data_IF_300353170542
#
_entry.id   IF_300353170542
#
_cell.length_a   1.000
_cell.length_b   1.000
_cell.length_c   1.000
_cell.angle_alpha   90.00
_cell.angle_beta   90.00
_cell.angle_gamma   90.00
#
_symmetry.space_group_name_H-M   'P 1'
#
loop_
_entity.id
_entity.type
_entity.pdbx_description
1 polymer ?
#
# COMPACT_ATOMS: atom_id res chain seq x y z
N UNK A 1 1.63 -3.54 25.52
CA UNK A 1 2.55 -3.18 24.45
C UNK A 1 2.29 -4.73 23.11
N UNK A 2 1.82 -4.21 22.04
CA UNK A 2 1.38 -5.73 21.37
C UNK A 2 2.59 -6.35 20.54
N UNK A 3 3.17 -7.74 20.71
CA UNK A 3 3.75 -8.29 20.39
C UNK A 3 4.55 -7.88 18.67
N UNK A 4 5.47 -8.13 18.07
CA UNK A 4 5.82 -8.20 16.57
C UNK A 4 5.22 -9.86 16.36
N UNK A 5 4.85 -10.45 17.48
CA UNK A 5 4.28 -11.80 16.68
C UNK A 5 2.80 -11.65 16.30
N UNK A 6 2.48 -11.15 17.30
CA UNK A 6 0.89 -10.16 16.87
C UNK A 6 0.56 -9.50 15.96
N UNK A 7 1.57 -8.85 15.33
CA UNK A 7 1.48 -8.13 14.36
C UNK A 7 1.90 -8.74 13.08
N UNK A 8 2.81 -9.81 12.73
CA UNK A 8 3.28 -11.21 11.81
C UNK A 8 1.65 -11.66 11.53
N UNK A 9 1.00 -11.73 12.90
CA UNK A 9 -0.45 -12.91 12.72
C UNK A 9 -1.29 -11.77 12.15
N UNK A 10 -1.55 -10.61 12.32
CA UNK A 10 -2.46 -9.92 11.30
C UNK A 10 -2.34 -9.71 10.23
N UNK A 11 -0.88 -9.45 9.88
CA UNK A 11 -0.84 -9.15 8.26
C UNK A 11 -0.81 -10.34 7.55
N UNK A 12 -0.27 -11.84 8.08
CA UNK A 12 -0.39 -12.89 7.34
C UNK A 12 -2.20 -12.98 7.49
N UNK A 13 -3.08 -13.20 8.21
CA UNK A 13 -4.35 -12.94 8.51
C UNK A 13 -4.89 -12.06 6.85
N UNK A 14 -4.25 -10.55 7.44
CA UNK A 14 -4.29 -9.77 6.08
C UNK A 14 -4.48 -10.90 4.51
N UNK A 15 -3.19 -11.23 4.08
CA UNK A 15 -2.64 -11.66 3.45
C UNK A 15 -3.64 -12.87 2.69
N UNK A 16 -4.01 -13.54 3.87
CA UNK A 16 -5.06 -14.84 3.62
C UNK A 16 -6.14 -14.35 3.04
N UNK A 17 -6.97 -13.25 3.55
CA UNK A 17 -8.43 -12.48 3.44
C UNK A 17 -8.31 -11.79 1.89
N UNK A 18 -7.21 -11.01 1.47
CA UNK A 18 -6.32 -10.68 0.18
C UNK A 18 -6.31 -11.77 -0.86
N UNK A 19 -5.39 -12.66 -0.22
CA UNK A 19 -5.67 -13.80 -1.47
C UNK A 19 -7.21 -14.75 -1.69
N UNK A 20 -7.76 -14.39 -0.70
CA UNK A 20 -9.71 -15.19 -1.56
C UNK A 20 -10.32 -13.55 -2.21
N UNK A 21 -9.78 -12.44 -2.52
CA UNK A 21 -10.26 -11.66 -3.41
C UNK A 21 -8.90 -10.95 -4.37
N UNK A 22 -8.52 -11.97 -5.27
CA UNK A 22 -7.82 -12.20 -6.26
C UNK A 22 -7.98 -11.06 -7.51
N UNK A 23 -7.65 -10.03 -7.07
CA UNK A 23 -7.55 -8.74 -8.52
C UNK A 23 -7.32 -9.09 -9.29
N UNK A 24 -7.30 -9.27 -10.61
CA UNK A 24 -6.79 -8.98 -11.56
C UNK A 24 -5.57 -8.00 -11.61
N UNK A 25 -4.53 -8.54 -11.47
CA UNK A 25 -3.20 -8.25 -11.64
C UNK A 25 -2.82 -7.17 -13.12
N UNK A 26 -3.58 -7.06 -13.38
CA UNK A 26 -3.37 -6.41 -15.03
C UNK A 26 -3.59 -4.79 -14.82
N UNK A 27 -4.12 -4.29 -13.86
CA UNK A 27 -3.07 -2.87 -13.18
C UNK A 27 -2.01 -2.39 -13.04
N UNK A 28 -0.56 -3.60 -12.55
CA UNK A 28 0.37 -3.40 -12.50
C UNK A 28 1.07 -3.40 -13.72
N UNK A 29 0.75 -4.32 -14.95
CA UNK A 29 1.79 -4.34 -16.45
C UNK A 29 1.70 -3.32 -16.99
N UNK A 30 0.82 -1.73 -16.82
CA UNK A 30 0.89 -1.12 -17.62
C UNK A 30 1.01 0.58 -17.55
N UNK A 31 2.17 1.05 -17.21
CA UNK A 31 2.84 2.58 -16.38
C UNK A 31 2.26 2.65 -15.19
N UNK A 32 2.89 2.21 -14.39
CA UNK A 32 3.15 3.29 -13.02
C UNK A 32 3.36 4.67 -13.44
N UNK A 33 3.35 5.45 -12.32
CA UNK A 33 3.45 6.88 -12.40
C UNK A 33 4.21 7.58 -13.09
N UNK A 34 4.32 7.50 -14.47
CA UNK A 34 5.25 8.37 -15.15
C UNK A 34 4.54 8.84 -16.40
N UNK A 35 4.43 10.19 -16.38
CA UNK A 35 3.27 10.84 -17.44
C UNK A 35 4.81 11.07 -18.72
N UNK A 36 4.30 10.16 -20.12
CA UNK A 36 4.49 10.54 -20.91
C UNK A 36 4.17 11.63 -21.53
N UNK A 37 5.03 11.94 -22.69
CA UNK A 37 4.30 13.17 -23.21
C UNK A 37 3.83 12.41 -24.37
N UNK A 38 2.95 12.82 -24.93
CA UNK A 38 2.11 12.42 -26.51
C UNK A 38 3.13 12.25 -27.95
N UNK A 39 2.82 10.90 -28.12
CA UNK A 39 3.45 10.57 -29.25
C UNK A 39 3.10 9.29 -29.72
N UNK A 40 2.55 8.98 -31.02
CA UNK A 40 2.66 8.05 -32.11
C UNK A 40 1.20 6.51 -31.64
N UNK A 41 0.38 6.54 -32.57
CA UNK A 41 -0.61 5.68 -32.37
C UNK A 41 -0.34 4.42 -32.90
N UNK A 42 -0.58 3.22 -31.80
CA UNK A 42 -1.16 1.80 -32.51
C UNK A 42 -1.55 0.98 -31.42
N UNK A 43 -2.54 0.08 -31.97
CA UNK A 43 -2.75 -1.24 -31.42
C UNK A 43 -3.64 -1.26 -29.84
N UNK A 44 -4.89 -1.49 -29.63
CA UNK A 44 -5.37 -2.36 -28.83
C UNK A 44 -5.15 -2.94 -27.43
N UNK A 45 -5.49 -1.99 -26.43
CA UNK A 45 -6.59 -2.96 -25.77
C UNK A 45 -7.27 -2.21 -24.82
N UNK A 46 -8.78 -2.30 -25.16
CA UNK A 46 -9.56 -1.67 -24.28
C UNK A 46 -9.46 -2.25 -23.22
N UNK A 47 -8.70 -1.73 -22.20
CA UNK A 47 -8.77 -2.28 -20.87
C UNK A 47 -9.58 -1.40 -20.50
N UNK A 48 -10.91 -1.75 -19.87
CA UNK A 48 -11.69 -1.08 -18.63
C UNK A 48 -11.54 -1.57 -17.68
N UNK A 49 -10.19 -0.87 -16.94
CA UNK A 49 -10.05 -1.39 -15.63
C UNK A 49 -11.21 -0.33 -15.04
N UNK A 50 -12.01 -1.13 -14.00
CA UNK A 50 -12.92 -0.41 -13.49
C UNK A 50 -12.03 0.73 -12.27
N UNK A 51 -13.07 2.32 -11.92
CA UNK A 51 -11.81 2.77 -11.50
C UNK A 51 -11.82 2.57 -10.15
N UNK A 52 -10.58 2.47 -9.82
CA UNK A 52 -10.33 2.63 -8.01
C UNK A 52 -11.13 3.40 -7.08
N UNK A 53 -11.36 2.99 -6.17
CA UNK A 53 -12.28 3.89 -5.57
C UNK A 53 -12.15 3.64 -3.92
N UNK A 54 -11.82 4.10 -3.12
CA UNK A 54 -11.95 3.97 -1.48
C UNK A 54 -13.34 3.11 -0.89
N UNK A 55 -13.65 1.82 -0.65
CA UNK A 55 -14.54 1.35 -0.28
C UNK A 55 -14.87 2.03 1.29
N UNK A 56 -13.99 1.77 2.05
CA UNK A 56 -13.58 2.39 3.66
C UNK A 56 -12.37 2.92 4.16
N UNK A 57 -12.56 3.87 4.91
CA UNK A 57 -11.49 4.31 5.88
C UNK A 57 -11.75 4.64 7.37
N UNK A 58 -10.55 5.11 7.83
CA UNK A 58 -10.12 4.65 9.10
C UNK A 58 -9.71 5.92 9.71
N UNK A 59 -9.25 6.69 10.12
CA UNK A 59 -8.57 7.47 10.92
C UNK A 59 -8.35 7.33 12.69
N UNK A 60 -6.42 7.18 12.40
CA UNK A 60 -6.21 6.51 14.35
C UNK A 60 -5.38 7.87 14.59
N UNK A 61 -4.74 7.64 15.36
CA UNK A 61 -3.63 8.96 16.41
C UNK A 61 -2.68 9.42 15.15
N UNK A 62 -2.03 8.55 14.63
CA UNK A 62 -0.75 8.61 14.13
C UNK A 62 -0.74 8.06 12.47
N UNK A 63 -1.93 8.30 11.88
CA UNK A 63 -2.69 8.20 10.31
C UNK A 63 -4.15 7.68 10.30
N UNK A 64 -3.98 7.14 8.66
CA UNK A 64 -5.41 6.60 8.19
C UNK A 64 -5.00 5.93 7.09
N UNK A 65 -6.13 4.41 7.18
CA UNK A 65 -6.09 3.52 6.83
C UNK A 65 -6.93 3.66 5.47
N UNK A 66 -7.00 3.30 4.75
CA UNK A 66 -7.77 2.97 3.00
C UNK A 66 -7.89 2.08 2.61
N UNK A 67 -9.48 1.48 2.21
CA UNK A 67 -9.64 -0.20 1.59
C UNK A 67 -9.94 0.31 0.30
N UNK A 68 -9.47 -0.26 -0.64
CA UNK A 68 -9.85 0.12 -2.14
C UNK A 68 -10.76 -0.94 -2.50
N UNK A 69 -11.31 -1.00 -3.80
CA UNK A 69 -12.32 -1.89 -4.52
C UNK A 69 -11.58 -2.83 -4.75
N UNK A 70 -10.46 -3.22 -5.33
CA UNK A 70 -9.83 -4.44 -5.44
C UNK A 70 -9.48 -5.25 -4.66
N UNK A 71 -9.14 -4.35 -2.96
CA UNK A 71 -9.01 -5.30 -2.07
C UNK A 71 -7.64 -4.75 -1.75
N UNK A 72 -7.32 -4.14 -2.20
CA UNK A 72 -5.83 -3.33 -1.39
C UNK A 72 -6.23 -2.08 -0.51
N UNK A 73 -5.12 -2.13 0.04
CA UNK A 73 -5.14 -0.98 1.59
C UNK A 73 -4.16 -0.07 1.44
N UNK A 74 -4.14 0.75 1.76
CA UNK A 74 -3.38 2.02 2.24
C UNK A 74 -3.25 2.97 3.59
N UNK A 75 -1.88 2.75 4.19
CA UNK A 75 -2.03 3.34 5.52
C UNK A 75 -0.98 4.53 5.56
N UNK A 76 -1.45 5.67 5.52
CA UNK A 76 -0.77 6.58 5.85
C UNK A 76 -0.11 7.38 6.93
N UNK A 77 1.04 7.54 7.30
CA UNK A 77 1.22 8.22 8.68
C UNK A 77 1.39 9.69 8.68
N UNK A 78 0.80 10.05 10.00
CA UNK A 78 1.01 11.53 9.46
C UNK A 78 2.64 11.87 10.04
N UNK A 79 3.01 11.47 11.50
CA UNK A 79 4.61 12.13 11.51
C UNK A 79 5.51 12.41 10.78
N UNK A 80 5.76 11.14 9.86
CA UNK A 80 6.71 10.59 8.72
C UNK A 80 6.36 11.22 7.50
N UNK A 81 4.95 11.33 6.93
CA UNK A 81 4.58 11.35 5.67
C UNK A 81 4.90 9.50 5.30
N UNK A 82 5.43 8.68 5.48
CA UNK A 82 5.43 7.26 4.88
C UNK A 82 3.70 6.84 4.56
N UNK A 83 3.73 6.52 3.62
CA UNK A 83 2.89 5.75 2.86
C UNK A 83 3.07 4.41 2.41
N UNK A 84 2.36 3.47 2.81
CA UNK A 84 2.17 1.51 2.74
C UNK A 84 1.33 1.78 1.48
N UNK A 85 1.64 0.87 0.81
CA UNK A 85 0.41 0.65 -0.30
C UNK A 85 0.62 -1.14 -0.47
N UNK A 86 -0.40 -2.12 0.02
CA UNK A 86 -0.32 -3.04 -0.36
C UNK A 86 -1.19 -3.75 -0.70
N UNK A 87 -0.73 -4.60 -1.62
CA UNK A 87 -1.84 -5.65 -2.44
C UNK A 87 -1.36 -7.64 -2.05
N UNK A 88 -2.12 -7.97 -1.92
CA UNK A 88 -2.26 -9.24 -1.06
C UNK A 88 -0.82 -9.48 -0.35
N UNK A 89 0.37 -10.09 -0.44
CA UNK A 89 1.60 -9.68 0.46
C UNK A 89 3.03 -8.88 -0.02
N UNK A 90 2.45 -8.57 -1.47
CA UNK A 90 3.47 -7.40 -2.11
C UNK A 90 2.81 -5.86 -1.17
N UNK A 91 4.08 -4.92 -1.54
CA UNK A 91 3.44 -3.55 -1.18
C UNK A 91 4.16 -2.50 -1.73
N UNK A 92 4.40 -1.28 -1.65
CA UNK A 92 5.01 -0.03 -2.41
C UNK A 92 4.75 0.90 -0.71
N UNK A 93 6.24 1.08 -0.40
CA UNK A 93 6.27 2.06 0.54
C UNK A 93 6.66 3.52 -0.09
N UNK A 94 6.51 4.69 0.16
CA UNK A 94 6.39 5.86 -0.20
C UNK A 94 7.06 6.84 0.94
N UNK A 95 8.44 7.45 1.22
CA UNK A 95 8.71 7.81 2.51
C UNK A 95 9.35 9.10 1.66
N UNK A 96 8.87 10.26 2.46
CA UNK A 96 9.60 11.71 1.98
C UNK A 96 10.98 11.31 2.72
N UNK A 97 12.06 12.38 1.81
CA UNK A 97 13.75 12.00 2.03
C UNK A 97 13.63 13.77 1.80
N UNK A 98 14.06 14.33 2.14
CA UNK A 98 15.42 15.54 2.10
C UNK A 98 16.45 15.40 1.53
N UNK A 99 16.59 15.30 0.11
CA UNK A 99 18.41 15.71 -0.28
C UNK A 99 18.41 16.72 -0.93
N UNK A 100 19.63 17.65 -0.49
CA UNK A 100 19.87 18.69 -0.70
C UNK A 100 18.76 19.67 -0.93
N UNK A 101 17.97 20.51 0.32
CA UNK A 101 17.07 21.43 0.35
C UNK A 101 15.90 20.80 -0.54
N UNK A 102 15.48 19.68 -1.40
CA UNK A 102 14.41 19.51 -2.27
C UNK A 102 13.21 18.58 -1.58
N UNK A 103 12.33 18.29 -1.46
CA UNK A 103 11.43 17.14 -0.92
C UNK A 103 11.73 16.29 -1.99
N UNK A 104 12.17 15.17 -1.77
CA UNK A 104 11.74 14.16 -2.86
C UNK A 104 11.08 12.93 -2.12
N UNK A 105 10.41 12.08 -2.39
CA UNK A 105 9.59 11.08 -2.08
C UNK A 105 10.26 9.64 -2.70
N UNK A 106 11.27 9.13 -1.82
CA UNK A 106 11.91 7.92 -1.55
C UNK A 106 10.28 6.72 -1.62
N UNK A 107 10.37 5.77 -3.16
CA UNK A 107 9.44 4.95 -3.30
C UNK A 107 10.13 3.59 -3.18
N UNK A 108 10.18 2.45 -2.15
CA UNK A 108 10.04 0.93 -2.34
C UNK A 108 9.39 0.08 -2.34
N UNK A 109 10.05 -0.92 -3.76
CA UNK A 109 8.52 -2.26 -3.65
C UNK A 109 9.51 -3.30 -3.07
N UNK A 110 8.37 -3.93 -1.96
CA UNK A 110 8.71 -5.41 -1.81
C UNK A 110 7.66 -6.39 -2.14
N UNK A 111 8.05 -7.22 -2.41
CA UNK A 111 7.83 -8.45 -2.57
C UNK A 111 7.10 -9.02 -1.77
N UNK A 112 7.33 -8.83 -0.63
CA UNK A 112 6.84 -8.70 0.89
C UNK A 112 6.55 -8.17 2.07
N UNK A 113 5.62 -7.31 1.88
CA UNK A 113 5.37 -6.19 2.45
C UNK A 113 5.68 -6.11 4.18
N UNK A 114 6.07 -7.64 4.48
CA UNK A 114 6.24 -7.84 5.83
C UNK A 114 7.46 -7.61 6.15
N UNK A 115 8.64 -7.66 5.20
CA UNK A 115 10.14 -7.53 5.19
C UNK A 115 10.18 -5.70 5.76
N UNK A 116 9.53 -5.14 5.31
CA UNK A 116 9.48 -3.71 5.17
C UNK A 116 9.32 -3.78 6.77
N UNK A 117 8.06 -3.98 6.97
CA UNK A 117 7.54 -4.18 8.68
C UNK A 117 8.30 -4.73 9.89
N UNK A 118 9.22 -6.02 9.45
CA UNK A 118 10.44 -6.26 10.15
C UNK A 118 11.54 -5.10 10.52
N UNK A 119 12.10 -4.46 9.65
CA UNK A 119 12.99 -3.07 9.65
C UNK A 119 12.29 -2.06 10.26
N UNK A 120 10.95 -2.08 9.95
CA UNK A 120 10.04 -0.59 10.49
C UNK A 120 9.11 -1.44 11.69
N UNK A 121 9.52 -1.85 12.87
CA UNK A 121 8.75 -2.11 14.03
C UNK A 121 7.41 -1.73 14.60
N UNK A 122 8.01 -0.28 14.59
CA UNK A 122 6.77 1.13 15.24
C UNK A 122 5.91 1.09 14.40
N UNK A 123 6.15 1.26 13.23
CA UNK A 123 4.78 1.95 12.06
C UNK A 123 4.63 0.21 12.18
N UNK A 124 4.59 -0.88 11.82
CA UNK A 124 4.27 -2.03 12.20
C UNK A 124 3.12 -2.35 13.44
N UNK A 125 3.31 -1.44 14.72
CA UNK A 125 2.84 -1.53 15.72
C UNK A 125 1.51 -0.75 15.94
N UNK A 126 1.93 0.72 15.43
CA UNK A 126 0.80 1.57 15.10
C UNK A 126 -0.18 1.11 14.38
N UNK A 127 -0.20 0.25 13.38
CA UNK A 127 -0.95 -0.22 12.66
C UNK A 127 -1.87 -1.26 12.93
N UNK A 128 -1.05 -2.29 13.90
CA UNK A 128 -1.67 -3.70 13.93
C UNK A 128 -3.20 -3.33 14.41
N UNK A 129 -3.15 -2.67 15.23
CA UNK A 129 -4.56 -2.18 15.76
C UNK A 129 -5.85 -1.49 15.04
N UNK A 130 -5.39 -0.85 14.43
CA UNK A 130 -6.17 -0.31 13.46
C UNK A 130 -6.81 -1.27 12.46
N UNK A 131 -5.58 -2.05 11.81
CA UNK A 131 -6.20 -3.19 10.78
C UNK A 131 -6.72 -3.97 11.36
N UNK A 132 -7.02 -4.27 12.52
CA UNK A 132 -7.17 -5.64 12.98
C UNK A 132 -8.69 -4.98 13.09
N UNK A 133 -8.98 -4.13 13.00
CA UNK A 133 -10.77 -3.41 13.39
C UNK A 133 -11.57 -3.05 12.23
N UNK A 134 -10.66 -2.99 10.71
CA UNK A 134 -10.75 -2.19 9.81
C UNK A 134 -11.13 -2.41 8.54
N UNK A 135 -10.92 -4.22 8.86
CA UNK A 135 -11.05 -5.35 7.34
C UNK A 135 -11.71 -6.63 8.25
#
# INVERSE_FOLDING_TARGET
>A
MPSISHVRKQCSRLQRNLFRFCPSLKVLEGRGYEGQPVGSESMLSSSSSSPLFVLHWKVWEEGITLLFSNGGWQANYFPDHTKVIVFGKSGLVCTPSLASGRSLTRTLLFADISDWFRSHPQHALHLARPLSTFI
#
